data_IF_879328879050
#
_entry.id   IF_879328879050
#
_cell.length_a   1.000
_cell.length_b   1.000
_cell.length_c   1.000
_cell.angle_alpha   90.00
_cell.angle_beta   90.00
_cell.angle_gamma   90.00
#
_symmetry.space_group_name_H-M   'P 1'
#
loop_
_entity.id
_entity.type
_entity.pdbx_description
1 polymer ?
#
# COMPACT_ATOMS: atom_id res chain seq x y z
N UNK A 1 -83.14 -7.80 -38.27
CA UNK A 1 -82.50 -6.69 -38.01
C UNK A 1 -82.14 -6.46 -36.62
N UNK A 2 -82.60 -6.88 -35.34
CA UNK A 2 -82.05 -6.96 -34.03
C UNK A 2 -80.89 -7.37 -33.80
N UNK A 3 -80.83 -9.09 -34.27
CA UNK A 3 -79.71 -9.79 -33.85
C UNK A 3 -78.37 -9.95 -34.34
N UNK A 4 -78.30 -9.41 -35.78
CA UNK A 4 -77.32 -9.36 -36.20
C UNK A 4 -76.34 -7.78 -35.51
N UNK A 5 -76.97 -6.94 -35.31
CA UNK A 5 -76.26 -6.00 -34.88
C UNK A 5 -75.94 -5.99 -33.36
N UNK A 6 -76.36 -6.72 -32.82
CA UNK A 6 -75.78 -7.18 -31.42
C UNK A 6 -74.32 -7.75 -31.34
N UNK A 7 -74.91 -8.65 -32.36
CA UNK A 7 -73.42 -9.47 -33.08
C UNK A 7 -72.07 -8.72 -33.05
N UNK A 8 -72.74 -8.14 -34.30
CA UNK A 8 -71.52 -6.69 -34.65
C UNK A 8 -71.05 -5.79 -33.59
N UNK A 9 -71.81 -5.16 -33.00
CA UNK A 9 -71.58 -4.50 -31.86
C UNK A 9 -70.28 -5.72 -30.69
N UNK A 10 -71.14 -6.63 -30.38
CA UNK A 10 -70.13 -7.09 -29.62
C UNK A 10 -68.85 -7.70 -29.78
N UNK A 11 -68.62 -8.04 -31.34
CA UNK A 11 -67.79 -8.25 -31.98
C UNK A 11 -66.96 -6.76 -31.85
N UNK A 12 -67.27 -5.75 -32.18
CA UNK A 12 -65.94 -4.66 -32.28
C UNK A 12 -65.79 -4.13 -30.69
N UNK A 13 -66.66 -4.67 -29.69
CA UNK A 13 -66.20 -4.13 -28.29
C UNK A 13 -64.76 -5.42 -28.06
N UNK A 14 -64.94 -6.48 -28.59
CA UNK A 14 -64.02 -7.23 -28.16
C UNK A 14 -62.82 -6.80 -28.69
N UNK A 15 -63.00 -6.28 -30.13
CA UNK A 15 -61.51 -5.98 -30.95
C UNK A 15 -61.40 -4.45 -30.60
N UNK A 16 -61.76 -3.83 -29.99
CA UNK A 16 -61.48 -2.69 -29.08
C UNK A 16 -60.99 -2.42 -27.83
N UNK A 17 -60.99 -3.87 -27.12
CA UNK A 17 -60.30 -4.51 -26.31
C UNK A 17 -58.86 -5.19 -26.62
N UNK A 18 -58.84 -5.92 -27.50
CA UNK A 18 -57.80 -6.47 -28.23
C UNK A 18 -56.92 -5.69 -28.42
N UNK A 19 -57.13 -4.38 -29.09
CA UNK A 19 -56.05 -3.48 -29.66
C UNK A 19 -55.52 -2.71 -28.29
N UNK A 20 -56.71 -2.32 -27.59
CA UNK A 20 -56.19 -1.54 -26.17
C UNK A 20 -55.57 -2.18 -25.24
N UNK A 21 -55.49 -4.04 -25.37
CA UNK A 21 -54.21 -4.51 -24.54
C UNK A 21 -53.11 -4.53 -25.63
N UNK A 22 -53.32 -5.01 -26.73
CA UNK A 22 -51.69 -4.55 -27.77
C UNK A 22 -50.99 -3.30 -27.68
N UNK A 23 -51.72 -1.95 -27.73
CA UNK A 23 -51.48 -0.68 -27.45
C UNK A 23 -50.66 -0.82 -26.06
N UNK A 24 -51.19 -1.39 -24.85
CA UNK A 24 -50.46 -1.69 -23.79
C UNK A 24 -49.40 -2.43 -23.60
N UNK A 25 -49.14 -3.53 -23.89
CA UNK A 25 -48.51 -4.41 -24.48
C UNK A 25 -47.17 -3.85 -24.72
N UNK A 26 -47.47 -3.43 -26.14
CA UNK A 26 -46.16 -2.13 -26.73
C UNK A 26 -46.18 -1.41 -25.75
N UNK A 27 -46.70 -0.52 -25.44
CA UNK A 27 -46.50 0.75 -24.53
C UNK A 27 -45.04 0.01 -23.42
N UNK A 28 -45.55 -0.93 -22.71
CA UNK A 28 -44.86 -1.70 -21.99
C UNK A 28 -43.74 -2.16 -22.16
N UNK A 29 -43.65 -2.85 -23.32
CA UNK A 29 -42.17 -3.33 -23.72
C UNK A 29 -41.35 -2.07 -24.38
N UNK A 30 -41.91 -0.69 -25.03
CA UNK A 30 -41.25 0.29 -24.92
C UNK A 30 -40.04 1.22 -24.09
N UNK A 31 -41.49 1.13 -22.61
CA UNK A 31 -41.15 1.10 -21.58
C UNK A 31 -39.72 0.38 -21.20
N UNK A 32 -39.62 -0.58 -21.18
CA UNK A 32 -38.72 -1.53 -20.51
C UNK A 32 -37.97 -1.98 -21.34
N UNK A 33 -37.71 -1.59 -23.33
CA UNK A 33 -36.49 -1.44 -23.80
C UNK A 33 -35.90 0.33 -23.38
N UNK A 34 -36.40 1.29 -23.17
CA UNK A 34 -36.47 1.91 -22.88
C UNK A 34 -35.10 2.39 -20.78
N UNK A 35 -36.28 1.73 -20.45
CA UNK A 35 -35.28 1.24 -19.17
C UNK A 35 -34.08 0.44 -19.21
N UNK A 36 -34.12 -0.54 -20.55
CA UNK A 36 -32.67 -1.22 -20.62
C UNK A 36 -31.57 -0.26 -21.13
N UNK A 37 -31.83 0.60 -22.08
CA UNK A 37 -31.00 1.26 -22.53
C UNK A 37 -30.67 2.24 -21.37
N UNK A 38 -31.42 3.04 -20.21
CA UNK A 38 -30.88 3.80 -19.56
C UNK A 38 -30.12 2.74 -18.35
N UNK A 39 -30.35 1.58 -18.51
CA UNK A 39 -29.88 0.59 -17.13
C UNK A 39 -28.45 0.39 -17.97
N UNK A 40 -28.34 -0.08 -18.86
CA UNK A 40 -26.87 0.42 -19.66
C UNK A 40 -26.12 1.12 -19.54
N UNK A 41 -26.80 2.70 -20.28
CA UNK A 41 -26.25 4.14 -19.88
C UNK A 41 -25.79 4.34 -18.27
N UNK A 42 -26.55 3.91 -17.30
CA UNK A 42 -26.29 4.22 -15.56
C UNK A 42 -24.73 2.89 -15.30
N UNK A 43 -24.92 1.29 -15.99
CA UNK A 43 -23.64 0.48 -15.71
C UNK A 43 -22.50 1.15 -16.80
N UNK A 44 -22.40 1.89 -17.79
CA UNK A 44 -21.14 2.13 -18.40
C UNK A 44 -20.54 2.83 -17.39
N UNK A 45 -21.65 3.90 -16.85
CA UNK A 45 -20.79 4.66 -15.44
C UNK A 45 -20.47 4.59 -14.19
N UNK A 46 -21.27 3.37 -14.11
CA UNK A 46 -21.02 2.81 -12.53
C UNK A 46 -21.29 1.54 -12.33
N UNK A 47 -19.32 1.04 -12.16
CA UNK A 47 -18.90 -0.29 -12.12
C UNK A 47 -19.28 -0.99 -10.88
N UNK A 48 -20.49 -0.05 -9.87
CA UNK A 48 -21.05 -0.73 -8.72
C UNK A 48 -22.52 -1.55 -9.12
N UNK A 49 -23.26 -1.44 -10.56
CA UNK A 49 -23.83 -2.11 -10.29
C UNK A 49 -24.01 -3.75 -10.82
N UNK A 50 -24.95 -4.48 -9.73
CA UNK A 50 -24.67 -5.96 -10.28
C UNK A 50 -25.41 -6.30 -11.65
N UNK A 51 -24.93 -7.54 -12.27
CA UNK A 51 -25.26 -8.17 -13.79
C UNK A 51 -26.99 -8.28 -13.20
N UNK A 52 -27.74 -8.47 -14.46
CA UNK A 52 -29.11 -8.46 -14.52
C UNK A 52 -29.31 -10.40 -14.39
N UNK A 53 -28.14 -10.89 -14.33
CA UNK A 53 -28.06 -12.71 -14.80
C UNK A 53 -28.28 -12.92 -12.70
N UNK A 54 -27.97 -11.80 -11.99
CA UNK A 54 -28.56 -12.23 -10.80
C UNK A 54 -29.68 -11.94 -9.92
N UNK A 55 -30.41 -11.28 -10.55
CA UNK A 55 -31.95 -11.31 -10.28
C UNK A 55 -33.15 -12.46 -10.58
N UNK A 56 -32.61 -13.25 -11.61
CA UNK A 56 -33.40 -14.31 -12.08
C UNK A 56 -33.80 -15.25 -11.21
N UNK A 57 -32.49 -15.50 -10.27
CA UNK A 57 -32.96 -16.57 -9.69
C UNK A 57 -33.92 -17.12 -8.52
N UNK A 58 -35.00 -16.24 -7.92
CA UNK A 58 -36.04 -16.52 -7.22
C UNK A 58 -37.51 -16.67 -7.81
N UNK A 59 -37.85 -16.41 -9.09
CA UNK A 59 -39.47 -16.94 -9.47
C UNK A 59 -39.52 -17.48 -10.46
N UNK A 60 -39.82 -18.88 -10.86
CA UNK A 60 -40.47 -19.89 -12.20
C UNK A 60 -39.98 -21.20 -10.95
N UNK A 61 -41.14 -21.06 -10.54
CA UNK A 61 -42.07 -22.38 -9.90
C UNK A 61 -43.14 -21.85 -9.49
N UNK A 62 -44.24 -22.35 -10.96
CA UNK A 62 -45.61 -22.05 -10.66
C UNK A 62 -45.88 -22.26 -12.27
N UNK A 63 -46.56 -23.66 -12.41
CA UNK A 63 -46.96 -23.66 -14.13
C UNK A 63 -46.45 -24.04 -15.13
N UNK A 64 -45.95 -25.09 -15.23
CA UNK A 64 -46.61 -26.11 -16.61
C UNK A 64 -45.59 -27.35 -16.86
N UNK A 65 -46.59 -28.48 -16.29
CA UNK A 65 -45.80 -29.99 -17.16
C UNK A 65 -45.12 -29.59 -18.34
N UNK A 66 -43.80 -29.12 -18.58
CA UNK A 66 -43.24 -29.94 -19.68
C UNK A 66 -41.51 -30.30 -19.21
N UNK A 67 -41.13 -31.33 -19.83
CA UNK A 67 -39.90 -32.26 -19.21
C UNK A 67 -38.69 -31.19 -20.18
N UNK A 68 -38.23 -30.12 -19.17
CA UNK A 68 -36.70 -29.17 -19.39
C UNK A 68 -35.92 -30.40 -19.00
N UNK A 69 -35.48 -30.27 -19.77
CA UNK A 69 -33.56 -31.07 -19.56
C UNK A 69 -33.49 -30.06 -18.94
N UNK A 70 -32.55 -30.00 -17.80
CA UNK A 70 -32.00 -29.31 -16.65
C UNK A 70 -30.30 -28.84 -17.24
N UNK A 71 -30.18 -28.06 -18.03
CA UNK A 71 -29.02 -28.14 -18.43
C UNK A 71 -28.39 -27.87 -16.59
N UNK A 72 -27.97 -28.53 -16.10
CA UNK A 72 -27.05 -28.06 -14.45
C UNK A 72 -25.73 -27.14 -14.91
N UNK A 73 -26.03 -26.29 -15.16
CA UNK A 73 -24.81 -25.50 -15.06
C UNK A 73 -23.75 -25.42 -13.96
N UNK A 74 -22.74 -25.95 -13.90
CA UNK A 74 -21.42 -26.61 -13.15
C UNK A 74 -22.16 -25.09 -11.78
N UNK A 75 -21.93 -26.02 -10.67
CA UNK A 75 -22.24 -24.63 -9.59
C UNK A 75 -20.92 -24.65 -9.23
N UNK A 76 -20.38 -23.64 -9.50
CA UNK A 76 -19.49 -22.20 -9.01
C UNK A 76 -19.15 -22.27 -7.44
N UNK A 77 -18.50 -23.05 -7.16
CA UNK A 77 -18.08 -22.86 -5.77
C UNK A 77 -17.66 -21.39 -5.12
N UNK A 78 -18.23 -20.59 -4.18
CA UNK A 78 -17.97 -19.13 -4.03
C UNK A 78 -16.43 -19.38 -3.86
N UNK A 79 -15.53 -19.54 -3.48
CA UNK A 79 -14.49 -19.21 -3.23
C UNK A 79 -13.75 -19.24 -4.70
N UNK A 80 -14.00 -19.37 -5.87
CA UNK A 80 -13.98 -19.38 -7.44
C UNK A 80 -14.56 -17.99 -7.88
N UNK A 81 -15.15 -17.75 -7.12
CA UNK A 81 -15.73 -15.96 -7.81
C UNK A 81 -14.42 -15.54 -7.64
N UNK A 82 -14.38 -13.89 -9.20
CA UNK A 82 -13.63 -13.48 -9.90
C UNK A 82 -12.05 -14.25 -9.87
N UNK A 83 -12.08 -15.38 -9.62
CA UNK A 83 -10.86 -16.02 -10.22
C UNK A 83 -10.06 -15.95 -11.16
N UNK A 84 -10.97 -16.06 -12.38
CA UNK A 84 -10.48 -16.34 -13.98
C UNK A 84 -9.85 -14.57 -14.27
N UNK A 85 -10.94 -13.65 -13.77
CA UNK A 85 -11.02 -11.87 -14.53
C UNK A 85 -10.22 -11.64 -13.62
N UNK A 86 -9.49 -12.36 -12.32
CA UNK A 86 -7.96 -11.67 -11.41
C UNK A 86 -6.93 -12.24 -12.14
N UNK A 87 -7.05 -13.52 -12.96
CA UNK A 87 -5.71 -13.74 -13.84
C UNK A 87 -5.30 -12.85 -14.79
N UNK A 88 -6.35 -12.64 -15.00
CA UNK A 88 -6.34 -11.75 -16.67
C UNK A 88 -5.93 -10.27 -16.35
N UNK A 89 -6.04 -10.17 -14.99
CA UNK A 89 -5.04 -8.58 -14.88
C UNK A 89 -3.73 -8.32 -14.51
N UNK A 90 -3.42 -7.25 -15.15
CA UNK A 90 -1.54 -7.17 -15.26
C UNK A 90 -1.19 -6.46 -13.59
N UNK A 91 -0.15 -7.31 -12.99
CA UNK A 91 0.00 -7.03 -11.87
C UNK A 91 0.78 -5.88 -11.69
N UNK A 92 0.66 -4.57 -12.26
CA UNK A 92 0.81 -3.52 -12.05
C UNK A 92 0.09 -2.26 -11.54
N UNK A 93 0.70 -1.17 -11.19
CA UNK A 93 -0.46 -0.04 -10.95
C UNK A 93 -0.30 0.47 -12.35
N UNK A 94 -1.57 1.54 -12.31
CA UNK A 94 -1.85 2.29 -13.20
C UNK A 94 -2.14 3.12 -13.05
N UNK A 95 -1.32 4.47 -13.40
CA UNK A 95 -1.19 5.92 -12.61
C UNK A 95 -2.54 6.45 -14.12
N UNK A 96 -3.24 7.60 -13.91
CA UNK A 96 -4.02 8.46 -14.32
C UNK A 96 -3.26 9.34 -14.95
N UNK A 97 -3.41 10.43 -15.42
CA UNK A 97 -2.75 11.45 -16.27
C UNK A 97 -2.27 12.24 -15.16
N UNK A 98 -3.54 12.70 -14.10
CA UNK A 98 -2.97 13.66 -12.49
C UNK A 98 -1.87 13.06 -11.92
N UNK A 99 -1.67 12.06 -11.91
CA UNK A 99 -0.85 10.98 -11.00
C UNK A 99 0.71 11.20 -11.96
N UNK A 100 0.49 11.14 -13.16
CA UNK A 100 1.93 10.89 -14.08
C UNK A 100 2.41 12.19 -13.55
N UNK A 101 1.76 13.50 -14.00
CA UNK A 101 2.05 14.68 -13.67
C UNK A 101 2.52 14.83 -12.73
N UNK A 102 1.86 14.40 -11.50
CA UNK A 102 2.43 14.64 -9.97
C UNK A 102 3.85 13.96 -9.97
N UNK A 103 3.89 12.63 -10.71
CA UNK A 103 5.44 12.14 -10.75
C UNK A 103 6.34 12.57 -11.16
N UNK A 104 6.39 13.15 -12.39
CA UNK A 104 7.13 14.04 -12.71
C UNK A 104 7.50 15.69 -11.90
N UNK A 105 6.51 15.85 -11.50
CA UNK A 105 6.70 17.39 -10.48
C UNK A 105 7.53 16.76 -9.61
N UNK A 106 7.53 15.55 -8.73
CA UNK A 106 8.46 14.94 -7.76
C UNK A 106 9.45 15.08 -8.07
N UNK A 107 9.61 14.15 -9.28
CA UNK A 107 10.94 14.09 -9.55
C UNK A 107 12.04 15.17 -10.07
N UNK A 108 11.26 16.40 -10.62
CA UNK A 108 12.14 17.54 -11.05
C UNK A 108 11.95 18.22 -9.67
N UNK A 109 11.37 17.99 -8.42
CA UNK A 109 11.71 18.37 -7.15
C UNK A 109 12.55 17.69 -6.69
N UNK A 110 12.77 16.14 -6.65
CA UNK A 110 14.30 15.77 -6.33
C UNK A 110 15.64 15.97 -6.81
N UNK A 111 15.60 16.32 -8.16
CA UNK A 111 16.35 16.70 -8.81
C UNK A 111 17.20 17.55 -8.31
N UNK A 112 16.20 18.86 -8.35
CA UNK A 112 16.66 20.38 -7.98
C UNK A 112 16.94 20.07 -6.58
N UNK A 113 16.47 19.53 -5.45
CA UNK A 113 16.82 19.27 -3.90
C UNK A 113 18.21 18.90 -3.89
N UNK A 114 18.35 17.36 -4.61
CA UNK A 114 19.75 16.84 -4.83
C UNK A 114 20.89 17.81 -5.10
N UNK A 115 20.94 18.68 -6.38
CA UNK A 115 21.60 19.61 -7.41
C UNK A 115 21.98 20.88 -6.02
N UNK A 116 21.18 21.05 -5.26
CA UNK A 116 21.06 22.16 -4.84
C UNK A 116 22.05 22.01 -3.73
N UNK A 117 21.46 20.57 -3.35
CA UNK A 117 22.47 20.27 -1.86
C UNK A 117 23.67 19.59 -2.27
N UNK A 118 24.21 19.35 -3.35
CA UNK A 118 25.62 19.13 -3.65
C UNK A 118 26.26 20.35 -4.18
N UNK A 119 25.93 21.19 -4.71
CA UNK A 119 26.55 22.91 -4.91
C UNK A 119 26.69 23.22 -3.67
N UNK A 120 25.44 23.41 -3.01
CA UNK A 120 25.99 23.91 -1.47
C UNK A 120 27.27 23.16 -0.91
N UNK A 121 27.28 21.70 -0.48
CA UNK A 121 28.57 21.27 0.09
C UNK A 121 29.68 20.98 -0.60
N UNK A 122 29.83 21.43 -1.95
CA UNK A 122 31.02 21.72 -3.08
C UNK A 122 31.10 22.75 -2.55
N UNK A 123 30.56 23.86 -2.36
CA UNK A 123 31.29 25.18 -2.11
C UNK A 123 31.57 25.68 -0.51
N UNK A 124 30.99 25.11 0.46
CA UNK A 124 31.14 24.95 1.77
C UNK A 124 32.90 24.34 1.75
N UNK A 125 33.27 23.09 0.91
CA UNK A 125 34.44 22.43 0.90
C UNK A 125 35.17 23.42 0.69
N UNK A 126 35.05 23.90 -0.86
CA UNK A 126 35.58 24.23 -1.66
C UNK A 126 36.12 26.07 -1.22
N UNK A 127 35.78 26.39 -0.32
CA UNK A 127 35.97 27.50 0.58
C UNK A 127 36.72 26.99 1.89
N UNK A 128 36.68 26.53 2.15
CA UNK A 128 37.57 26.01 3.30
C UNK A 128 39.00 25.42 3.16
N UNK A 129 38.87 24.59 1.50
CA UNK A 129 40.20 24.35 1.13
C UNK A 129 40.92 25.77 0.59
N UNK A 130 39.87 26.65 -0.48
CA UNK A 130 40.84 28.09 -0.27
C UNK A 130 41.27 28.66 0.85
N UNK A 131 40.95 28.57 2.37
CA UNK A 131 41.44 29.25 3.18
C UNK A 131 42.74 28.71 3.45
N UNK A 132 42.52 27.38 3.11
CA UNK A 132 43.93 26.48 3.46
C UNK A 132 44.96 27.10 2.65
N UNK A 133 44.63 26.70 1.36
CA UNK A 133 45.52 27.51 0.25
C UNK A 133 46.05 28.78 0.37
N UNK A 134 45.17 29.58 0.85
CA UNK A 134 45.76 31.32 1.78
C UNK A 134 47.02 30.88 2.37
N UNK A 135 46.39 30.23 3.74
CA UNK A 135 47.36 29.66 5.02
C UNK A 135 49.02 29.71 4.28
N UNK A 136 48.97 28.69 3.29
CA UNK A 136 49.97 27.65 2.66
C UNK A 136 50.79 29.02 1.76
N UNK A 137 50.06 29.44 0.81
CA UNK A 137 50.72 30.43 -0.06
C UNK A 137 51.19 32.01 0.36
N UNK A 138 50.70 31.74 1.67
CA UNK A 138 51.04 33.49 2.55
C UNK A 138 51.83 33.29 3.31
N UNK A 139 51.36 32.71 4.25
CA UNK A 139 51.92 32.08 6.11
C UNK A 139 53.09 31.80 6.52
N UNK A 140 54.05 31.79 5.46
CA UNK A 140 55.32 31.23 5.97
C UNK A 140 56.70 32.59 4.90
N UNK A 141 57.34 33.04 6.24
CA UNK A 141 58.51 33.52 5.59
C UNK A 141 59.45 33.27 4.37
N UNK A 142 59.69 31.82 4.75
CA UNK A 142 60.47 31.37 3.66
C UNK A 142 59.74 29.91 2.62
N UNK A 143 60.19 29.87 1.74
CA UNK A 143 59.11 28.72 1.36
C UNK A 143 60.21 27.13 1.13
N UNK A 144 60.86 27.33 2.32
CA UNK A 144 61.98 25.91 2.75
C UNK A 144 61.33 25.41 3.25
N UNK A 145 61.06 24.10 3.14
CA UNK A 145 60.35 22.99 3.36
C UNK A 145 60.45 22.56 5.17
N UNK A 146 61.07 23.34 5.58
CA UNK A 146 61.31 22.76 7.16
C UNK A 146 60.36 23.79 8.30
N UNK A 147 59.35 22.95 8.40
CA UNK A 147 58.43 23.72 9.15
C UNK A 147 58.53 23.70 10.79
N UNK A 148 59.00 24.97 10.89
CA UNK A 148 59.47 25.33 12.12
C UNK A 148 58.45 26.10 12.71
N UNK A 149 58.46 26.51 14.17
CA UNK A 149 57.63 27.62 14.91
C UNK A 149 57.80 29.36 14.19
N UNK A 150 59.45 29.61 14.17
CA UNK A 150 59.77 30.17 13.75
C UNK A 150 59.78 31.14 12.10
N UNK A 151 59.17 29.81 11.23
CA UNK A 151 58.78 29.90 9.67
C UNK A 151 57.59 30.61 9.55
N UNK A 152 56.65 31.48 10.07
CA UNK A 152 55.35 31.29 10.07
C UNK A 152 55.39 33.20 10.21
N UNK A 153 54.98 33.60 9.36
CA UNK A 153 54.76 35.37 9.24
C UNK A 153 53.56 35.27 10.63
N UNK A 154 53.53 36.60 10.58
CA UNK A 154 52.11 37.26 11.80
C UNK A 154 50.85 36.81 10.97
N UNK A 155 50.75 37.03 9.68
CA UNK A 155 49.70 36.73 8.86
C UNK A 155 49.06 35.11 9.30
N UNK A 156 50.32 34.40 8.82
CA UNK A 156 50.25 32.77 8.91
C UNK A 156 49.78 32.36 10.45
N UNK A 157 50.26 32.64 11.29
CA UNK A 157 50.28 32.73 13.37
C UNK A 157 48.41 33.06 13.12
N UNK A 158 47.96 34.72 12.65
CA UNK A 158 46.60 34.92 12.87
C UNK A 158 45.62 34.35 12.24
N UNK A 159 45.82 33.39 10.91
CA UNK A 159 44.99 32.85 10.38
C UNK A 159 44.71 31.42 10.82
N UNK A 160 45.89 30.69 11.41
CA UNK A 160 45.55 29.83 11.59
C UNK A 160 44.67 29.67 13.30
N UNK A 161 44.83 31.45 14.16
CA UNK A 161 44.25 30.86 15.25
C UNK A 161 42.56 31.31 14.85
N UNK A 162 42.65 31.74 14.29
CA UNK A 162 41.36 32.49 13.35
C UNK A 162 40.28 30.71 12.84
N UNK A 163 41.09 30.38 12.02
CA UNK A 163 40.50 28.93 10.96
C UNK A 163 40.48 27.77 12.09
N UNK A 164 40.78 27.80 13.32
CA UNK A 164 40.34 26.68 14.51
C UNK A 164 40.02 27.44 15.46
N UNK A 165 38.98 28.91 15.66
CA UNK A 165 38.53 29.50 16.21
C UNK A 165 39.13 29.13 18.26
N UNK A 166 40.58 29.21 18.12
CA UNK A 166 41.24 29.50 19.56
C UNK A 166 40.93 30.82 20.34
N UNK A 167 40.59 30.41 21.13
CA UNK A 167 41.28 31.78 22.18
C UNK A 167 42.47 31.62 22.45
N UNK A 168 43.01 32.83 21.60
CA UNK A 168 44.22 33.32 22.40
C UNK A 168 44.41 33.84 23.48
N UNK A 169 45.53 34.21 24.56
CA UNK A 169 45.62 35.02 25.23
C UNK A 169 46.98 35.14 24.99
N UNK A 170 47.92 36.86 24.91
CA UNK A 170 49.31 36.66 24.35
C UNK A 170 50.20 36.23 25.81
N UNK A 171 49.79 35.85 25.92
CA UNK A 171 50.68 34.81 27.60
C UNK A 171 50.93 33.25 26.78
N UNK A 172 50.30 32.68 26.39
CA UNK A 172 50.55 31.48 25.90
C UNK A 172 51.35 30.94 24.23
N UNK A 173 52.17 30.15 25.03
CA UNK A 173 53.33 29.59 24.11
C UNK A 173 52.19 28.64 22.80
N UNK A 174 51.68 29.39 21.72
CA UNK A 174 51.69 28.41 20.68
C UNK A 174 52.28 27.47 20.19
N UNK A 175 51.97 26.07 19.86
CA UNK A 175 52.76 25.65 19.06
C UNK A 175 52.26 25.47 17.12
N UNK A 176 52.62 26.51 16.71
CA UNK A 176 52.31 26.31 15.10
C UNK A 176 52.62 25.20 14.51
N UNK A 177 53.52 25.07 14.54
CA UNK A 177 53.99 23.53 13.93
C UNK A 177 52.73 22.68 13.80
N UNK A 178 52.54 22.32 15.50
CA UNK A 178 51.41 20.84 15.37
C UNK A 178 49.79 21.70 14.71
N UNK A 179 49.54 23.11 14.92
CA UNK A 179 48.40 23.05 14.26
C UNK A 179 48.24 23.12 12.96
N UNK A 180 49.73 23.76 12.33
CA UNK A 180 49.56 23.39 10.88
C UNK A 180 49.38 22.14 10.07
N UNK A 181 50.27 21.53 11.23
CA UNK A 181 50.34 19.88 10.61
C UNK A 181 48.72 19.34 10.99
N UNK A 182 47.55 20.01 11.67
CA UNK A 182 46.42 19.25 11.49
C UNK A 182 45.57 20.04 10.48
N UNK A 183 46.06 21.44 9.97
CA UNK A 183 45.28 21.92 8.82
C UNK A 183 46.01 21.12 7.84
N UNK A 184 46.66 20.49 7.44
CA UNK A 184 47.53 19.45 6.43
C UNK A 184 46.21 18.22 6.78
N UNK A 185 46.05 17.66 7.64
CA UNK A 185 45.77 16.35 7.86
C UNK A 185 43.86 17.13 7.21
N UNK A 186 43.43 17.91 7.94
CA UNK A 186 42.48 18.45 7.55
C UNK A 186 41.99 18.87 5.90
N UNK A 187 42.74 19.13 5.20
CA UNK A 187 42.76 19.54 3.80
C UNK A 187 42.78 18.08 3.21
N UNK A 188 43.69 17.02 3.36
CA UNK A 188 43.40 15.65 2.65
C UNK A 188 41.99 15.26 2.99
N UNK A 189 41.90 15.10 4.43
CA UNK A 189 39.85 14.35 4.59
C UNK A 189 39.34 15.39 3.47
N UNK A 190 39.41 16.94 3.62
CA UNK A 190 38.19 17.73 2.56
C UNK A 190 38.55 17.55 1.10
N UNK A 191 39.39 16.81 0.65
CA UNK A 191 39.91 16.65 -0.72
C UNK A 191 39.37 14.85 -1.27
N UNK A 192 39.74 14.26 -0.32
CA UNK A 192 38.66 12.69 0.03
C UNK A 192 37.24 13.11 -0.15
N UNK A 193 36.84 13.94 1.12
CA UNK A 193 35.10 14.51 0.92
C UNK A 193 34.82 14.95 -0.41
N UNK A 194 35.01 15.60 -1.07
CA UNK A 194 35.17 15.65 -2.53
C UNK A 194 35.03 14.65 -3.31
N UNK A 195 35.88 14.25 -3.75
CA UNK A 195 35.57 12.85 -4.39
C UNK A 195 34.82 11.71 -3.87
N UNK A 196 34.26 11.90 -2.44
CA UNK A 196 33.44 10.97 -2.18
C UNK A 196 31.87 11.50 -2.91
N UNK A 197 31.77 13.01 -2.55
CA UNK A 197 30.85 13.63 -3.07
C UNK A 197 30.29 13.30 -4.62
N UNK A 198 31.28 13.68 -5.50
CA UNK A 198 31.07 13.65 -6.89
C UNK A 198 30.99 11.94 -7.06
N UNK A 199 31.08 10.85 -6.86
CA UNK A 199 31.37 9.86 -6.84
C UNK A 199 30.02 9.44 -5.94
N UNK A 200 28.73 9.84 -4.95
CA UNK A 200 27.63 10.00 -4.56
C UNK A 200 26.19 10.28 -5.54
N UNK A 201 27.07 11.47 -6.40
CA UNK A 201 25.82 11.92 -7.81
C UNK A 201 24.49 10.68 -8.03
N UNK A 202 23.59 10.64 -7.16
CA UNK A 202 22.49 10.07 -7.44
C UNK A 202 22.15 9.98 -8.90
N UNK A 203 22.10 8.32 -9.50
CA UNK A 203 21.83 8.71 -11.16
C UNK A 203 20.24 9.00 -11.27
N UNK A 204 20.13 9.78 -12.39
CA UNK A 204 18.88 10.23 -12.49
C UNK A 204 17.84 8.74 -12.68
N UNK A 205 18.19 7.68 -12.24
CA UNK A 205 17.25 6.00 -12.59
C UNK A 205 17.09 6.23 -11.14
N UNK A 206 17.88 6.33 -10.12
CA UNK A 206 17.57 6.09 -9.01
C UNK A 206 16.49 7.54 -8.05
N UNK A 207 16.44 8.12 -8.80
CA UNK A 207 15.62 9.88 -8.41
C UNK A 207 14.43 9.34 -9.27
N UNK A 208 13.63 8.14 -10.22
CA UNK A 208 12.85 8.13 -10.73
C UNK A 208 12.33 7.00 -10.13
N UNK A 209 12.69 6.17 -9.76
CA UNK A 209 12.71 4.94 -8.45
C UNK A 209 11.96 5.55 -7.59
N UNK A 210 12.76 6.89 -6.90
CA UNK A 210 12.13 7.17 -5.72
C UNK A 210 10.75 7.87 -6.40
N UNK A 211 10.49 8.76 -7.11
CA UNK A 211 9.91 9.70 -7.29
C UNK A 211 8.30 8.40 -7.78
N UNK A 212 8.85 7.21 -8.50
CA UNK A 212 7.55 6.49 -8.67
C UNK A 212 7.23 5.72 -7.27
N UNK A 213 7.85 5.42 -6.50
CA UNK A 213 7.64 4.77 -5.09
C UNK A 213 7.31 6.21 -4.15
N UNK A 214 7.40 7.09 -4.25
CA UNK A 214 6.22 8.22 -3.53
C UNK A 214 4.77 8.17 -3.89
N UNK A 215 4.69 7.75 -5.79
CA UNK A 215 2.87 8.23 -6.25
C UNK A 215 2.44 6.61 -5.85
N UNK A 216 3.52 5.79 -5.78
CA UNK A 216 2.54 4.52 -5.44
C UNK A 216 1.81 4.82 -4.04
N UNK A 217 2.67 5.42 -3.03
CA UNK A 217 2.31 5.47 -1.96
C UNK A 217 0.94 6.02 -2.03
N UNK A 218 1.44 7.95 -2.33
CA UNK A 218 0.53 8.43 -2.73
C UNK A 218 -1.47 7.49 -2.39
N UNK A 219 -1.01 6.72 -4.31
CA UNK A 219 -2.31 5.55 -4.57
C UNK A 219 -2.53 4.90 -3.54
N UNK A 220 -1.52 4.29 -2.81
CA UNK A 220 -2.24 3.48 -2.29
C UNK A 220 -2.94 4.02 -0.81
N UNK A 221 -2.18 5.13 -0.54
CA UNK A 221 -3.30 5.99 0.59
C UNK A 221 -4.52 6.06 0.41
N UNK A 222 -4.46 6.25 -1.08
CA UNK A 222 -5.79 6.95 -1.57
C UNK A 222 -7.11 5.59 -0.98
N UNK A 223 -6.73 4.53 -1.64
CA UNK A 223 -7.73 3.27 -1.40
C UNK A 223 -8.21 3.17 -0.06
N UNK A 224 -7.81 3.85 1.06
CA UNK A 224 -8.75 3.74 2.37
C UNK A 224 -10.02 4.55 1.78
N UNK A 225 -10.40 4.91 1.37
CA UNK A 225 -11.57 5.59 0.92
C UNK A 225 -12.60 4.82 0.21
N UNK A 226 -11.76 3.51 -0.34
CA UNK A 226 -12.31 2.80 -1.79
C UNK A 226 -13.19 1.59 -1.26
N UNK A 227 -14.45 1.30 -1.23
CA UNK A 227 -15.03 0.08 -0.29
C UNK A 227 -15.43 -0.76 -1.37
N UNK A 228 -15.48 -1.91 -1.57
CA UNK A 228 -16.49 -3.15 -2.26
C UNK A 228 -17.69 -3.79 -1.39
N UNK A 229 -18.96 -3.64 -1.14
CA UNK A 229 -20.43 -4.21 -0.94
C UNK A 229 -19.95 -5.80 -1.40
N UNK A 230 -19.60 -7.12 -0.44
CA UNK A 230 -20.57 -8.26 -1.64
C UNK A 230 -21.11 -9.07 -0.75
N UNK A 231 -21.91 -9.82 -0.81
CA UNK A 231 -22.88 -10.47 -0.16
C UNK A 231 -22.62 -11.88 -0.02
N UNK A 232 -21.68 -12.54 0.84
CA UNK A 232 -21.47 -13.97 0.89
C UNK A 232 -22.53 -15.07 2.00
N UNK A 233 -22.57 -16.69 1.34
CA UNK A 233 -23.70 -16.74 2.19
C UNK A 233 -23.43 -16.95 3.47
N UNK A 234 -22.96 -16.46 5.02
CA UNK A 234 -22.91 -15.86 5.83
C UNK A 234 -22.82 -14.55 6.16
N UNK A 235 -22.99 -13.49 4.94
CA UNK A 235 -24.02 -12.33 5.53
C UNK A 235 -22.76 -11.21 4.08
N UNK A 236 -23.28 -9.83 4.76
CA UNK A 236 -23.15 -8.91 3.59
C UNK A 236 -21.65 -8.40 4.50
N UNK A 237 -20.67 -7.91 3.33
CA UNK A 237 -19.42 -7.50 3.62
C UNK A 237 -19.02 -6.21 3.43
N UNK A 238 -18.56 -5.09 4.09
CA UNK A 238 -17.73 -4.06 3.76
C UNK A 238 -16.52 -4.40 3.53
N UNK A 239 -15.93 -4.34 2.53
CA UNK A 239 -14.32 -4.40 2.76
C UNK A 239 -13.84 -3.25 2.23
N UNK A 240 -12.61 -2.80 3.02
CA UNK A 240 -11.61 -1.48 2.55
C UNK A 240 -10.01 -2.04 2.27
N UNK A 241 -9.24 -1.32 1.77
CA UNK A 241 -7.79 -1.60 1.94
C UNK A 241 -7.01 -0.81 3.03
N UNK A 242 -6.36 -1.17 3.57
CA UNK A 242 -5.79 -0.19 4.52
C UNK A 242 -4.17 0.18 4.46
N UNK A 243 -3.57 1.09 3.85
CA UNK A 243 -1.89 0.48 3.65
C UNK A 243 -1.05 0.63 4.77
N UNK A 244 -1.59 1.71 6.10
CA UNK A 244 -1.02 1.50 7.51
C UNK A 244 -1.08 0.80 8.27
N UNK A 245 -1.98 -0.42 7.84
CA UNK A 245 -1.86 -1.65 8.48
C UNK A 245 -1.36 -3.19 7.74
N UNK A 246 -1.55 -2.78 6.01
CA UNK A 246 -1.22 -3.66 5.32
C UNK A 246 -2.12 -4.28 4.78
N UNK A 247 -3.23 -4.09 5.54
CA UNK A 247 -4.86 -5.33 5.53
C UNK A 247 -5.78 -4.89 4.82
N UNK A 248 -6.41 -5.66 4.31
CA UNK A 248 -8.07 -5.61 4.15
C UNK A 248 -8.99 -6.16 5.41
N UNK A 249 -9.48 -4.48 5.72
CA UNK A 249 -10.50 -3.95 6.43
C UNK A 249 -11.78 -4.46 6.37
N UNK A 250 -12.70 -5.34 7.46
CA UNK A 250 -13.52 -5.89 6.77
C UNK A 250 -14.85 -4.91 7.78
N UNK A 251 -15.97 -4.87 7.60
CA UNK A 251 -17.24 -4.79 8.59
C UNK A 251 -18.09 -5.75 8.03
N UNK A 252 -18.38 -6.45 9.03
CA UNK A 252 -19.26 -7.93 9.31
C UNK A 252 -20.38 -8.10 10.35
N UNK A 253 -21.28 -8.16 10.75
CA UNK A 253 -22.15 -8.56 11.45
C UNK A 253 -21.94 -10.27 11.84
N UNK A 254 -21.77 -10.66 11.02
CA UNK A 254 -21.18 -12.37 11.42
C UNK A 254 -19.80 -12.68 11.11
N UNK A 255 -19.50 -13.44 11.58
CA UNK A 255 -17.69 -13.80 11.74
C UNK A 255 -17.68 -15.01 10.45
N UNK A 256 -17.11 -13.98 9.29
CA UNK A 256 -16.56 -14.30 7.96
C UNK A 256 -15.37 -15.38 7.71
N UNK A 257 -15.47 -16.15 7.60
CA UNK A 257 -14.31 -17.31 7.68
C UNK A 257 -13.50 -16.84 5.89
N UNK A 258 -11.72 -16.81 6.25
CA UNK A 258 -10.80 -16.48 5.03
C UNK A 258 -11.03 -17.06 3.84
N UNK A 259 -12.35 -18.54 3.35
CA UNK A 259 -12.51 -19.04 2.22
C UNK A 259 -13.47 -17.82 1.31
N UNK A 260 -14.44 -17.30 2.18
CA UNK A 260 -14.82 -16.16 1.48
C UNK A 260 -14.55 -14.84 1.26
N UNK A 261 -13.80 -14.44 2.53
CA UNK A 261 -13.21 -13.08 2.26
C UNK A 261 -11.69 -12.79 0.80
N UNK A 262 -11.62 -14.23 0.58
CA UNK A 262 -10.51 -14.19 -0.54
C UNK A 262 -11.12 -13.35 -1.73
N UNK A 263 -12.21 -13.80 -2.14
CA UNK A 263 -13.27 -13.54 -2.92
C UNK A 263 -13.36 -12.27 -3.47
N UNK A 264 -13.73 -12.01 -1.87
CA UNK A 264 -13.63 -10.50 -2.09
C UNK A 264 -12.60 -9.79 -2.06
N UNK A 265 -11.45 -10.11 -1.36
CA UNK A 265 -10.29 -9.57 -1.45
C UNK A 265 -10.03 -8.96 -3.34
N UNK A 266 -10.47 -9.98 -3.80
CA UNK A 266 -10.02 -10.45 -5.44
C UNK A 266 -11.10 -9.38 -6.02
N UNK A 267 -12.14 -9.28 -5.47
CA UNK A 267 -13.35 -8.51 -6.31
C UNK A 267 -12.99 -6.68 -6.03
N UNK A 268 -12.31 -6.60 -5.19
CA UNK A 268 -11.93 -4.78 -4.32
C UNK A 268 -11.11 -4.80 -5.60
N UNK A 269 -9.99 -5.78 -5.48
CA UNK A 269 -8.64 -5.69 -6.15
C UNK A 269 -8.87 -5.39 -7.99
N UNK A 270 -9.68 -6.54 -8.11
CA UNK A 270 -10.19 -6.36 -10.10
C UNK A 270 -11.37 -4.94 -10.22
N UNK A 271 -11.92 -4.33 -9.00
CA UNK A 271 -12.73 -2.95 -9.01
C UNK A 271 -11.84 -1.85 -8.90
N UNK A 272 -10.71 -1.84 -8.12
CA UNK A 272 -9.84 -0.58 -8.12
C UNK A 272 -8.64 -0.88 -8.62
N UNK A 273 -8.69 -1.76 -10.28
CA UNK A 273 -7.64 -2.26 -10.30
C UNK A 273 -6.08 -2.17 -9.75
N UNK A 274 -6.18 -3.01 -8.51
CA UNK A 274 -4.92 -2.67 -7.85
C UNK A 274 -4.59 -4.21 -7.38
N UNK A 275 -3.96 -5.11 -8.46
CA UNK A 275 -3.29 -6.20 -7.99
C UNK A 275 -2.17 -6.56 -7.44
N UNK A 276 -1.33 -5.32 -7.30
CA UNK A 276 -0.15 -5.47 -6.92
C UNK A 276 -0.56 -5.41 -5.19
N UNK A 277 -1.87 -5.13 -4.53
CA UNK A 277 -1.37 -5.41 -3.11
C UNK A 277 -2.13 -6.27 -2.78
N UNK A 278 -2.86 -7.66 -3.14
CA UNK A 278 -3.32 -9.04 -3.24
C UNK A 278 -1.94 -10.05 -3.70
N UNK A 279 -1.76 -11.06 -2.71
CA UNK A 279 -0.63 -11.95 -2.65
C UNK A 279 -1.62 -13.19 -2.61
N UNK A 280 -1.37 -13.46 -4.39
CA UNK A 280 -2.11 -14.37 -5.07
C UNK A 280 -1.13 -15.90 -4.17
N UNK A 281 -1.99 -16.73 -3.85
CA UNK A 281 -0.88 -17.70 -2.84
C UNK A 281 -0.30 -18.88 -3.53
N UNK A 282 -0.94 -19.19 -5.14
CA UNK A 282 -0.74 -20.05 -5.78
C UNK A 282 0.47 -19.62 -6.62
N UNK A 283 0.57 -18.17 -6.79
CA UNK A 283 2.15 -17.20 -7.40
C UNK A 283 3.10 -17.64 -5.86
N UNK A 284 2.69 -17.57 -4.83
CA UNK A 284 4.24 -17.13 -3.90
C UNK A 284 4.31 -18.77 -3.66
N UNK A 285 3.51 -19.53 -3.50
CA UNK A 285 4.20 -21.11 -3.30
C UNK A 285 5.20 -21.35 -5.00
N UNK A 286 4.92 -21.22 -5.82
CA UNK A 286 5.79 -21.56 -7.09
C UNK A 286 6.66 -20.36 -6.74
N UNK A 287 6.88 -19.12 -6.56
CA UNK A 287 7.60 -18.58 -6.17
C UNK A 287 8.94 -19.28 -5.13
N UNK A 288 8.52 -19.63 -3.60
CA UNK A 288 9.15 -20.33 -3.44
C UNK A 288 9.85 -21.88 -3.52
N UNK A 289 8.91 -22.07 -4.50
CA UNK A 289 9.19 -24.11 -5.16
C UNK A 289 10.99 -23.23 -5.69
N UNK A 290 10.61 -22.22 -6.86
CA UNK A 290 11.73 -21.74 -7.31
C UNK A 290 12.97 -21.55 -6.97
N UNK A 291 12.56 -20.51 -5.68
CA UNK A 291 14.14 -20.06 -5.04
C UNK A 291 14.48 -21.55 -4.47
N UNK A 292 13.58 -22.29 -3.59
CA UNK A 292 14.28 -23.24 -3.12
C UNK A 292 14.96 -24.44 -3.64
N UNK A 293 14.44 -24.14 -5.07
CA UNK A 293 15.23 -24.98 -6.49
C UNK A 293 16.79 -24.33 -6.48
N UNK A 294 16.59 -23.24 -6.78
CA UNK A 294 17.62 -22.30 -7.32
C UNK A 294 18.91 -22.35 -6.10
N UNK A 295 18.50 -22.62 -4.83
CA UNK A 295 19.20 -22.64 -3.27
C UNK A 295 19.70 -23.88 -3.66
N UNK A 296 18.88 -25.02 -4.06
CA UNK A 296 19.58 -26.42 -3.79
C UNK A 296 20.42 -26.37 -5.09
N UNK A 297 20.02 -25.91 -6.14
CA UNK A 297 21.48 -25.68 -7.36
C UNK A 297 22.93 -25.21 -7.15
N UNK A 298 22.43 -23.51 -6.25
CA UNK A 298 23.59 -22.99 -5.88
C UNK A 298 24.11 -23.80 -4.58
N UNK A 299 23.94 -24.62 -3.90
CA UNK A 299 24.49 -25.76 -2.73
C UNK A 299 25.08 -26.65 -3.18
N UNK A 300 25.20 -27.22 -4.87
CA UNK A 300 25.78 -28.43 -5.21
C UNK A 300 27.40 -28.04 -5.33
N UNK A 301 27.63 -26.62 -5.68
CA UNK A 301 28.99 -26.37 -6.62
C UNK A 301 29.61 -25.77 -5.01
N UNK A 302 29.11 -25.75 -4.05
CA UNK A 302 30.35 -25.41 -2.67
C UNK A 302 30.54 -27.08 -2.01
N UNK A 303 31.60 -27.80 -1.62
CA UNK A 303 31.68 -28.61 -0.92
C UNK A 303 30.96 -28.49 0.54
N UNK A 304 30.26 -29.43 0.93
CA UNK A 304 29.61 -30.05 1.62
C UNK A 304 30.03 -29.86 2.98
N UNK A 305 30.72 -29.11 3.66
CA UNK A 305 31.72 -28.87 5.22
C UNK A 305 30.02 -29.11 6.20
N UNK A 306 30.13 -30.88 6.34
CA UNK A 306 29.12 -31.00 7.33
C UNK A 306 29.88 -30.87 8.57
N UNK A 307 29.47 -29.39 9.33
CA UNK A 307 29.62 -29.07 10.33
C UNK A 307 28.73 -29.74 11.44
N UNK A 308 29.05 -30.88 11.93
CA UNK A 308 28.64 -31.50 12.44
C UNK A 308 28.17 -30.65 14.02
N UNK A 309 26.44 -30.24 13.66
CA UNK A 309 26.02 -29.43 14.90
C UNK A 309 26.80 -30.22 16.31
N UNK A 310 27.38 -29.59 17.11
CA UNK A 310 27.72 -30.04 18.40
C UNK A 310 26.56 -29.89 19.25
N UNK A 311 25.86 -31.32 19.21
CA UNK A 311 25.15 -30.77 20.65
C UNK A 311 25.86 -31.01 21.88
N UNK A 312 26.11 -29.59 22.45
CA UNK A 312 26.27 -29.20 23.64
C UNK A 312 25.66 -29.57 24.45
N UNK A 313 26.37 -30.73 25.41
CA UNK A 313 25.77 -31.44 26.80
C UNK A 313 25.32 -30.30 27.80
N UNK A 314 24.47 -30.54 28.57
CA UNK A 314 24.77 -30.84 30.25
C UNK A 314 25.09 -29.50 30.98
N UNK A 315 24.23 -29.61 32.09
CA UNK A 315 24.69 -29.22 33.47
C UNK A 315 24.51 -27.67 33.88
N UNK A 316 23.20 -27.55 33.73
CA UNK A 316 22.78 -26.63 34.87
C UNK A 316 22.48 -27.61 36.04
N UNK A 317 22.56 -28.23 36.94
CA UNK A 317 22.16 -28.54 38.16
C UNK A 317 21.59 -27.37 38.92
N UNK A 318 20.37 -27.38 39.10
CA UNK A 318 19.52 -26.28 40.83
C UNK A 318 18.63 -26.74 41.15
N UNK A 319 18.15 -27.17 42.74
CA UNK A 319 17.95 -28.21 43.36
C UNK A 319 16.59 -28.13 43.56
N UNK A 320 15.99 -29.60 43.25
CA UNK A 320 14.30 -30.06 43.36
C UNK A 320 13.96 -28.89 44.75
N UNK A 321 12.87 -28.86 44.38
CA UNK A 321 11.43 -29.40 45.30
C UNK A 321 10.22 -29.28 44.67
N UNK A 322 9.48 -30.31 44.15
CA UNK A 322 8.62 -30.63 44.66
C UNK A 322 7.16 -29.60 43.68
N UNK A 323 6.69 -30.27 42.66
CA UNK A 323 5.79 -29.97 41.73
C UNK A 323 5.49 -31.83 41.46
N UNK A 324 4.53 -32.34 41.37
CA UNK A 324 3.91 -34.02 40.67
C UNK A 324 3.63 -34.23 39.26
N UNK A 325 4.38 -34.81 38.22
CA UNK A 325 3.88 -34.80 37.17
C UNK A 325 2.39 -34.86 37.02
N UNK A 326 2.03 -34.08 36.34
CA UNK A 326 0.30 -33.99 35.67
C UNK A 326 1.05 -33.67 34.14
N UNK A 327 1.53 -34.76 33.50
CA UNK A 327 1.28 -34.63 32.07
C UNK A 327 -0.50 -33.68 31.51
N UNK A 328 -0.29 -32.55 30.70
CA UNK A 328 -1.10 -31.75 30.32
C UNK A 328 -1.56 -32.39 29.44
N UNK A 329 -2.53 -33.44 29.60
CA UNK A 329 -3.06 -34.13 28.30
C UNK A 329 -4.26 -33.11 27.91
N UNK A 330 -4.21 -33.11 26.85
CA UNK A 330 -5.00 -32.32 26.16
C UNK A 330 -6.43 -32.53 26.04
N UNK A 331 -7.34 -32.11 26.12
CA UNK A 331 -8.57 -32.85 26.49
C UNK A 331 -9.01 -33.62 25.13
N UNK A 332 -9.72 -34.23 25.26
CA UNK A 332 -10.02 -35.34 23.99
C UNK A 332 -10.60 -34.68 22.92
N UNK A 333 -11.71 -33.69 23.02
CA UNK A 333 -12.00 -32.95 22.16
C UNK A 333 -11.60 -32.27 21.23
N UNK A 334 -10.17 -31.76 20.99
CA UNK A 334 -8.77 -31.31 20.72
C UNK A 334 -8.25 -31.91 20.10
N UNK A 335 -8.13 -33.42 20.58
CA UNK A 335 -7.40 -34.59 19.64
C UNK A 335 -7.84 -35.35 18.75
N UNK A 336 -9.09 -34.95 17.86
CA UNK A 336 -9.46 -35.13 16.77
C UNK A 336 -9.55 -34.78 15.74
N UNK A 337 -8.82 -33.10 15.86
CA UNK A 337 -8.51 -32.17 14.68
C UNK A 337 -6.80 -32.18 14.73
N UNK A 338 -6.20 -32.87 15.47
CA UNK A 338 -4.57 -32.79 15.31
C UNK A 338 -4.71 -34.18 14.67
N UNK A 339 -3.96 -33.17 12.99
CA UNK A 339 -3.78 -34.44 11.97
C UNK A 339 -2.26 -35.16 12.78
N UNK A 340 -2.06 -36.55 13.30
CA UNK A 340 -0.89 -37.57 13.85
C UNK A 340 -0.38 -36.89 12.22
N UNK A 341 1.04 -36.17 12.83
CA UNK A 341 1.83 -36.14 11.84
C UNK A 341 2.90 -37.07 12.33
N UNK A 342 2.55 -37.89 12.03
CA UNK A 342 3.83 -39.29 11.56
C UNK A 342 3.81 -39.73 10.40
N UNK A 343 4.96 -39.59 10.07
CA UNK A 343 5.86 -39.66 8.59
C UNK A 343 4.84 -38.98 7.48
N UNK A 344 5.50 -38.05 6.93
CA UNK A 344 6.45 -38.44 5.60
C UNK A 344 7.53 -36.56 5.93
N UNK A 345 8.92 -37.24 5.11
CA UNK A 345 10.23 -36.06 4.78
C UNK A 345 9.41 -35.25 3.16
N UNK A 346 8.17 -34.84 3.50
CA UNK A 346 7.34 -33.91 2.68
C UNK A 346 7.63 -32.66 3.47
N UNK A 347 9.07 -32.10 2.48
CA UNK A 347 9.57 -30.19 2.56
C UNK A 347 8.16 -29.59 2.36
N UNK A 348 7.85 -29.03 4.01
CA UNK A 348 6.98 -28.17 4.39
C UNK A 348 7.26 -26.61 3.51
N UNK A 349 6.49 -26.45 2.44
CA UNK A 349 7.04 -25.03 2.29
C UNK A 349 6.31 -24.29 2.89
N UNK A 350 6.83 -23.47 3.67
CA UNK A 350 6.15 -22.08 4.54
C UNK A 350 5.59 -21.04 3.80
N UNK A 351 4.60 -20.44 3.86
CA UNK A 351 4.36 -19.26 3.40
C UNK A 351 4.68 -17.76 3.45
N UNK A 352 5.59 -17.30 2.49
CA UNK A 352 6.37 -16.45 3.75
C UNK A 352 5.62 -14.96 3.85
N UNK A 353 4.28 -14.74 2.54
CA UNK A 353 3.57 -13.59 2.55
C UNK A 353 1.95 -14.24 1.95
N UNK A 354 0.94 -13.58 2.97
CA UNK A 354 -0.10 -13.85 2.77
C UNK A 354 -1.28 -12.36 3.36
N UNK A 355 -2.69 -12.56 2.75
CA UNK A 355 -3.50 -11.42 2.94
C UNK A 355 -3.50 -11.69 3.91
N UNK A 356 -3.89 -10.38 4.69
CA UNK A 356 -4.15 -10.12 6.33
C UNK A 356 -5.59 -9.57 6.26
N UNK A 357 -6.59 -10.08 6.57
CA UNK A 357 -7.60 -9.98 7.13
C UNK A 357 -8.02 -9.40 8.24
N UNK A 358 -8.57 -8.03 8.74
CA UNK A 358 -9.07 -7.25 10.08
C UNK A 358 -10.40 -6.86 10.06
N UNK A 359 -10.91 -7.48 11.12
CA UNK A 359 -12.72 -7.08 11.00
C UNK A 359 -11.65 -6.04 12.23
N UNK A 360 -12.58 -4.81 12.05
CA UNK A 360 -13.05 -3.37 12.29
C UNK A 360 -14.51 -3.45 13.13
N UNK A 361 -15.70 -3.90 12.51
CA UNK A 361 -16.72 -3.82 13.28
C UNK A 361 -18.08 -4.34 12.41
N UNK A 362 -19.19 -4.28 13.03
CA UNK A 362 -20.06 -4.08 12.75
C UNK A 362 -20.50 -3.08 11.91
N UNK A 363 -21.61 -3.72 10.82
CA UNK A 363 -22.31 -3.24 9.93
C UNK A 363 -22.85 -1.70 10.43
N UNK A 364 -23.38 -1.73 11.12
CA UNK A 364 -24.19 -0.79 12.27
C UNK A 364 -23.30 0.34 12.66
N UNK A 365 -22.00 -0.29 12.71
CA UNK A 365 -21.00 0.82 13.40
C UNK A 365 -19.86 1.91 12.09
N UNK A 366 -20.60 1.40 11.13
CA UNK A 366 -19.58 1.70 9.23
C UNK A 366 -20.13 2.88 9.11
N UNK A 367 -18.99 4.15 8.94
CA UNK A 367 -19.70 5.39 8.07
C UNK A 367 -19.18 5.03 7.08
N UNK A 368 -19.97 4.98 5.99
CA UNK A 368 -19.44 5.09 4.58
C UNK A 368 -19.00 6.71 4.28
N UNK A 369 -19.39 7.46 4.44
CA UNK A 369 -19.59 9.24 4.63
C UNK A 369 -18.38 9.54 5.51
N UNK A 370 -17.00 10.71 4.59
CA UNK A 370 -16.52 11.14 5.95
C UNK A 370 -17.18 12.35 6.56
N UNK A 371 -16.66 11.74 7.94
CA UNK A 371 -17.06 13.23 8.35
C UNK A 371 -16.64 14.32 8.10
N UNK A 372 -17.37 15.26 7.47
CA UNK A 372 -16.64 16.65 7.46
C UNK A 372 -17.20 17.48 8.88
N UNK A 373 -15.65 18.31 9.11
CA UNK A 373 -15.64 18.81 10.65
C UNK A 373 -16.31 20.38 9.69
N UNK A 374 -17.41 20.22 10.72
CA UNK A 374 -18.71 21.25 10.75
C UNK A 374 -17.99 22.91 10.77
N UNK A 375 -16.49 22.72 11.45
CA UNK A 375 -15.99 23.88 11.39
C UNK A 375 -15.58 24.47 9.80
N UNK A 376 -15.03 23.75 9.15
CA UNK A 376 -14.81 24.14 7.84
C UNK A 376 -16.03 24.83 6.83
N UNK A 377 -16.65 24.14 7.12
CA UNK A 377 -17.98 24.34 6.06
C UNK A 377 -18.74 25.46 6.53
N UNK A 378 -18.70 25.73 7.80
CA UNK A 378 -19.68 26.96 8.27
C UNK A 378 -18.99 27.83 9.29
N UNK A 379 -18.10 28.91 8.84
CA UNK A 379 -17.39 29.83 10.05
C UNK A 379 -18.40 30.18 11.41
N UNK A 380 -19.92 30.29 11.27
CA UNK A 380 -20.52 30.56 12.28
C UNK A 380 -20.90 29.57 13.15
N UNK A 381 -20.54 28.05 13.06
CA UNK A 381 -20.03 27.38 13.70
C UNK A 381 -19.06 26.73 14.74
N UNK A 382 -18.04 28.15 14.27
CA UNK A 382 -17.16 28.07 15.19
C UNK A 382 -17.30 29.42 16.26
N UNK A 383 -18.28 29.77 16.40
CA UNK A 383 -18.39 31.02 17.19
C UNK A 383 -18.34 30.79 18.65
N UNK A 384 -16.99 30.98 19.41
CA UNK A 384 -16.92 30.81 20.86
C UNK A 384 -17.85 31.28 21.76
N UNK A 385 -18.71 30.31 22.63
CA UNK A 385 -19.66 31.09 23.63
C UNK A 385 -18.94 32.40 23.69
N UNK A 386 -18.32 32.92 24.34
CA UNK A 386 -17.68 34.48 24.13
C UNK A 386 -18.43 35.43 22.98
N UNK A 387 -17.84 35.06 21.87
CA UNK A 387 -18.67 35.48 20.55
C UNK A 387 -19.76 35.47 20.78
N UNK A 388 -20.63 34.36 20.76
CA UNK A 388 -21.82 33.98 20.55
C UNK A 388 -23.06 35.53 22.13
N UNK A 389 -22.36 35.31 23.04
CA UNK A 389 -22.40 36.23 23.89
C UNK A 389 -22.44 37.73 23.57
N UNK A 390 -21.35 37.87 22.79
CA UNK A 390 -21.01 39.83 22.28
C UNK A 390 -21.83 40.05 21.13
N UNK A 391 -22.42 38.81 20.31
CA UNK A 391 -23.59 38.94 18.96
C UNK A 391 -25.30 39.18 20.00
N UNK A 392 -25.02 38.19 20.98
CA UNK A 392 -26.51 38.45 21.63
C UNK A 392 -26.38 39.78 22.50
N UNK A 393 -25.67 40.93 22.85
CA UNK A 393 -25.46 42.24 23.35
C UNK A 393 -25.58 43.22 22.77
N UNK A 394 -24.27 42.92 21.39
CA UNK A 394 -24.72 43.78 19.97
C UNK A 394 -26.08 43.84 19.08
N UNK A 395 -26.95 43.12 19.72
CA UNK A 395 -28.27 43.12 19.03
C UNK A 395 -29.52 43.91 19.96
N UNK A 396 -29.19 44.32 20.95
CA UNK A 396 -29.99 45.68 21.75
C UNK A 396 -28.84 47.13 21.42
#
# INVERSE_FOLDING_TARGET
MSYQFTIILNLLISLGSIVSIYAYIKNVNFFNEYLFFLYNIIKENNPLLPDKSDYYNVNLLLDSEDKVEIIKKPIQLYENKYLEKFKQIVNEFKFNSDELELEQQEFDRLKLVTKNNYLLKKSEILEKLSKIKEINDKGFIDNSSNFKNDNFNEFGKTELILYFDLDYDEEDEINYEEIYLDVLIEKVKLEEELIKLDESLVSEDELKVKANEFIIKIKLDSFINNYVLEHTPLGNVYMRYNNDKKTFEYFSNNTIPYRYLEPIGRKYVITYNCKPIFIDIEEELKRAEEKMEEDLKKNINKPIKIEKFKNYNKDVRLPSKNRSSSEFAIPAHMRANVLNVKSDNEKKILKENANRYTWEGRLNSFSPLKKIDKKIVNKNLNLTFAEFKKSYINKK
#
